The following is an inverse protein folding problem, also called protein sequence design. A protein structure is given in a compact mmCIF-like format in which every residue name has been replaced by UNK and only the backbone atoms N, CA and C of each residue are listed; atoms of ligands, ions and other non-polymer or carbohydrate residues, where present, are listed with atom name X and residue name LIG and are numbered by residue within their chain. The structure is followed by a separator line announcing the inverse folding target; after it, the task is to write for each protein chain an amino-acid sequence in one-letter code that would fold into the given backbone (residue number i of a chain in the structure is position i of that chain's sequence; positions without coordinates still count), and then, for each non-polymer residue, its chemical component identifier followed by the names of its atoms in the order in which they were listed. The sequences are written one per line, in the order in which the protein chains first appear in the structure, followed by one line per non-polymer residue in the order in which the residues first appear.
data_IF_865533138384
#
_entry.id   IF_865533138384
#
_cell.length_a   1.000
_cell.length_b   1.000
_cell.length_c   1.000
_cell.angle_alpha   90.00
_cell.angle_beta   90.00
_cell.angle_gamma   90.00
#
_symmetry.space_group_name_H-M   'P 1'
#
loop_
_entity.id
_entity.type
_entity.pdbx_description
1 polymer ?
#
# COMPACT_ATOMS: atom_id res chain seq x y z
N UNK A 1 39.97 -10.25 6.81
CA UNK A 1 38.37 -10.64 7.51
C UNK A 1 37.98 -8.98 7.41
N UNK A 2 36.59 -8.91 6.56
CA UNK A 2 35.71 -7.62 6.54
C UNK A 2 34.93 -7.71 7.75
N UNK A 3 34.37 -6.43 7.98
CA UNK A 3 32.98 -6.43 9.37
C UNK A 3 31.83 -7.27 8.10
N UNK A 4 31.69 -7.28 6.77
CA UNK A 4 31.06 -7.88 5.88
C UNK A 4 30.81 -9.17 6.40
N UNK A 5 32.04 -9.93 6.05
CA UNK A 5 32.58 -11.23 6.62
C UNK A 5 32.20 -11.50 7.65
N UNK A 6 32.34 -11.11 8.92
CA UNK A 6 32.18 -11.07 9.67
C UNK A 6 30.62 -11.27 10.53
N UNK A 7 30.03 -10.21 9.77
CA UNK A 7 28.65 -10.12 9.59
C UNK A 7 27.63 -11.00 9.08
N UNK A 8 27.88 -12.00 8.03
CA UNK A 8 27.64 -12.84 7.20
C UNK A 8 26.62 -12.20 6.14
N UNK A 9 26.69 -11.23 5.82
CA UNK A 9 25.59 -10.27 4.90
C UNK A 9 26.21 -10.69 3.25
N UNK A 10 26.19 -11.55 2.96
CA UNK A 10 26.73 -11.54 1.53
C UNK A 10 25.53 -11.51 0.42
N UNK A 11 24.39 -11.30 0.76
CA UNK A 11 23.06 -11.28 -0.24
C UNK A 11 22.48 -9.89 -0.21
N UNK A 12 21.61 -10.20 -1.30
CA UNK A 12 20.77 -8.42 -0.85
C UNK A 12 19.90 -9.11 0.47
N UNK A 13 19.70 -7.87 1.35
CA UNK A 13 18.45 -7.59 2.62
C UNK A 13 17.09 -8.30 2.15
N UNK A 14 16.63 -8.67 3.01
CA UNK A 14 14.75 -8.86 2.49
C UNK A 14 14.10 -7.54 2.28
N UNK A 15 13.22 -7.76 1.11
CA UNK A 15 12.25 -6.34 0.54
C UNK A 15 10.99 -6.48 2.05
N UNK A 16 11.07 -5.12 1.86
CA UNK A 16 10.16 -4.58 3.05
C UNK A 16 8.62 -4.30 2.09
N UNK A 17 7.51 -4.76 2.90
CA UNK A 17 5.80 -4.91 2.09
C UNK A 17 5.22 -3.52 2.81
N UNK A 18 5.61 -2.14 2.07
CA UNK A 18 5.14 -1.16 2.92
C UNK A 18 3.55 -1.01 2.26
N UNK A 19 2.47 -0.98 3.61
CA UNK A 19 1.47 -0.97 3.40
C UNK A 19 1.10 0.40 3.74
N UNK A 20 0.34 1.49 2.54
CA UNK A 20 -0.17 3.00 2.93
C UNK A 20 -1.51 3.01 2.84
N UNK A 21 -1.89 3.42 3.97
CA UNK A 21 -3.54 3.19 3.90
C UNK A 21 -3.73 4.81 4.86
N UNK A 22 -5.40 4.91 5.07
CA UNK A 22 -5.82 5.76 5.21
C UNK A 22 -7.17 6.63 4.65
N UNK A 23 -8.16 7.64 5.53
CA UNK A 23 -9.09 7.98 4.33
C UNK A 23 -8.67 9.01 2.89
N UNK A 24 -9.81 8.64 2.37
CA UNK A 24 -9.88 9.40 1.19
C UNK A 24 -9.39 10.92 1.25
N UNK A 25 -8.91 11.90 0.97
CA UNK A 25 -8.17 12.81 0.50
C UNK A 25 -7.28 13.13 1.69
N UNK A 26 -6.60 12.12 2.37
CA UNK A 26 -5.23 12.15 3.33
C UNK A 26 -3.77 12.30 2.74
N UNK A 27 -4.20 12.35 1.19
CA UNK A 27 -2.20 12.55 0.23
C UNK A 27 -2.15 11.68 -0.11
N UNK A 28 -2.26 10.25 0.26
CA UNK A 28 -2.07 8.90 -0.78
C UNK A 28 -1.08 8.77 -1.30
N UNK A 29 -1.97 8.87 -2.07
CA UNK A 29 -1.42 9.06 -4.12
C UNK A 29 -0.51 10.10 -4.13
N UNK A 30 -0.42 11.11 -3.82
CA UNK A 30 0.52 12.22 -3.59
C UNK A 30 1.94 11.36 -3.08
N UNK A 31 1.75 11.16 -2.15
CA UNK A 31 2.81 10.58 -0.87
C UNK A 31 3.66 9.54 -2.07
N UNK A 32 2.79 8.30 -2.31
CA UNK A 32 3.02 7.00 -3.34
C UNK A 32 4.02 7.81 -4.29
N UNK A 33 3.45 8.54 -4.99
CA UNK A 33 4.09 8.54 -6.67
C UNK A 33 5.30 9.75 -6.47
N UNK A 34 5.18 10.16 -5.42
CA UNK A 34 7.24 11.04 -4.86
C UNK A 34 7.87 10.13 -4.23
N UNK A 35 7.25 8.63 -3.55
CA UNK A 35 8.26 7.55 -2.68
C UNK A 35 8.59 7.00 -3.86
N UNK A 36 7.75 7.00 -5.31
CA UNK A 36 8.52 5.95 -6.12
C UNK A 36 9.37 6.57 -7.03
N UNK A 37 9.18 7.94 -7.54
CA UNK A 37 9.97 8.51 -7.49
C UNK A 37 11.11 8.70 -7.28
N UNK A 38 11.77 8.96 -6.53
CA UNK A 38 12.70 9.23 -5.48
C UNK A 38 13.54 7.55 -4.88
N UNK A 39 12.44 7.02 -4.58
CA UNK A 39 13.51 5.51 -4.60
C UNK A 39 13.05 4.23 -5.30
N UNK A 40 14.61 4.46 -5.51
CA UNK A 40 14.31 3.38 -7.37
C UNK A 40 14.44 1.44 -6.95
N UNK A 41 14.44 1.80 -5.40
CA UNK A 41 14.08 0.28 -4.47
C UNK A 41 12.88 0.00 -4.37
N UNK A 42 12.27 1.55 -4.39
CA UNK A 42 10.56 1.05 -4.19
C UNK A 42 9.66 0.79 -5.36
N UNK A 43 8.82 -0.92 -5.46
CA UNK A 43 8.16 -1.10 -6.43
C UNK A 43 6.53 -0.76 -5.83
N UNK A 44 5.93 -0.51 -6.66
CA UNK A 44 4.49 -0.31 -6.87
C UNK A 44 4.47 -1.60 -6.96
N UNK A 45 2.99 -2.08 -6.27
CA UNK A 45 2.19 -3.24 -6.56
C UNK A 45 1.21 -3.29 -7.93
N UNK A 46 1.12 -4.15 -8.73
CA UNK A 46 0.19 -3.84 -9.67
C UNK A 46 -1.03 -4.82 -9.11
N UNK A 47 -2.07 -4.16 -9.25
CA UNK A 47 -3.47 -4.77 -8.56
C UNK A 47 -4.07 -5.63 -10.06
N UNK A 48 -4.86 -6.16 -9.78
CA UNK A 48 -5.53 -7.03 -10.51
C UNK A 48 -7.24 -6.09 -10.54
N UNK A 49 -7.96 -6.22 -12.15
CA UNK A 49 -9.35 -5.64 -11.39
C UNK A 49 -10.00 -6.44 -12.64
N UNK A 50 -11.64 -6.43 -12.33
CA UNK A 50 -12.75 -7.14 -13.24
C UNK A 50 -12.92 -6.23 -14.11
N UNK A 51 -12.52 -4.49 -14.20
CA UNK A 51 -13.11 -3.36 -14.56
C UNK A 51 -12.13 -3.70 -16.45
N UNK A 52 -12.82 -3.12 -17.23
CA UNK A 52 -12.35 -2.68 -18.52
C UNK A 52 -11.61 -1.93 -18.16
N UNK A 53 -10.37 -2.26 -19.44
CA UNK A 53 -9.24 -0.83 -19.42
C UNK A 53 -9.48 0.70 -19.67
N UNK A 54 -9.66 1.63 -19.39
CA UNK A 54 -9.50 2.81 -19.86
C UNK A 54 -8.66 3.26 -20.85
N UNK A 55 -8.99 4.35 -21.82
CA UNK A 55 -8.39 5.07 -22.74
C UNK A 55 -6.59 5.27 -22.22
N UNK A 56 -5.84 4.77 -22.65
CA UNK A 56 -4.32 5.22 -22.23
C UNK A 56 -3.73 4.18 -20.92
N UNK A 57 -4.78 3.05 -20.52
CA UNK A 57 -4.46 2.13 -19.43
C UNK A 57 -3.81 1.16 -20.44
N UNK A 58 -2.08 0.56 -19.86
CA UNK A 58 -1.97 -0.75 -20.18
C UNK A 58 -2.19 -1.91 -19.24
N UNK A 59 -2.47 -3.26 -19.86
CA UNK A 59 -1.89 -4.15 -19.00
C UNK A 59 -1.06 -4.80 -18.82
N UNK A 60 -0.75 -5.29 -17.48
CA UNK A 60 0.75 -5.22 -16.74
C UNK A 60 1.38 -4.54 -16.33
N UNK A 61 0.87 -2.76 -16.66
CA UNK A 61 1.61 -1.94 -16.33
C UNK A 61 0.09 -0.86 -15.30
N UNK A 62 -0.29 -0.71 -15.30
CA UNK A 62 -1.84 0.22 -14.69
C UNK A 62 -2.28 -1.01 -13.92
N UNK A 63 -2.47 -1.79 -14.68
CA UNK A 63 -3.53 -3.52 -13.84
C UNK A 63 -3.29 -4.35 -14.80
N UNK A 64 -3.34 -5.66 -13.95
CA UNK A 64 -3.69 -6.48 -14.77
C UNK A 64 -5.31 -7.07 -14.89
N UNK A 65 -5.94 -6.92 -16.07
CA UNK A 65 -7.19 -7.11 -16.11
C UNK A 65 -7.79 -7.97 -16.70
N UNK A 66 -8.71 -8.83 -15.63
CA UNK A 66 -8.71 -10.14 -16.12
C UNK A 66 -11.04 -10.06 -16.26
N UNK A 67 -11.19 -10.95 -16.70
CA UNK A 67 -12.80 -11.24 -16.48
C UNK A 67 -12.91 -11.49 -14.90
N UNK A 68 -14.47 -11.81 -14.71
CA UNK A 68 -14.79 -11.81 -13.58
C UNK A 68 -14.67 -13.60 -13.11
N UNK A 69 -14.85 -14.42 -14.28
CA UNK A 69 -14.50 -15.76 -13.58
C UNK A 69 -13.04 -16.28 -13.67
N UNK A 70 -12.40 -15.63 -14.40
CA UNK A 70 -10.37 -15.64 -14.00
C UNK A 70 -10.51 -14.84 -12.35
N UNK A 71 -11.04 -13.80 -12.39
CA UNK A 71 -10.50 -13.22 -10.72
C UNK A 71 -11.48 -14.15 -9.78
N UNK A 72 -12.89 -15.00 -10.02
CA UNK A 72 -12.88 -15.56 -8.99
C UNK A 72 -12.32 -16.87 -9.05
N UNK A 73 -11.95 -17.84 -10.30
CA UNK A 73 -10.52 -18.98 -9.70
C UNK A 73 -9.71 -18.62 -9.28
N UNK A 74 -9.45 -17.25 -9.08
CA UNK A 74 -8.02 -16.98 -8.48
C UNK A 74 -8.55 -16.71 -6.96
N UNK A 75 -9.78 -16.62 -6.54
CA UNK A 75 -10.33 -15.72 -5.28
C UNK A 75 -10.31 -17.82 -4.45
N UNK A 76 -11.00 -18.52 -5.16
CA UNK A 76 -11.01 -20.18 -4.85
C UNK A 76 -9.49 -20.51 -4.77
N UNK A 77 -8.73 -20.20 -5.46
CA UNK A 77 -7.38 -20.70 -5.24
C UNK A 77 -6.36 -20.22 -4.10
N UNK A 78 -7.06 -19.09 -3.97
CA UNK A 78 -6.18 -18.08 -2.71
C UNK A 78 -4.93 -17.60 -2.73
N UNK A 79 -4.97 -17.07 -3.93
CA UNK A 79 -3.77 -16.65 -4.97
C UNK A 79 -4.16 -14.95 -4.79
N UNK A 80 -5.28 -14.71 -4.35
CA UNK A 80 -4.85 -13.01 -3.75
C UNK A 80 -4.41 -12.91 -2.27
N UNK A 81 -3.65 -11.62 -2.18
CA UNK A 81 -2.89 -11.23 -1.09
C UNK A 81 -4.10 -10.25 -0.42
N UNK A 82 -4.43 -9.48 -1.06
CA UNK A 82 -6.08 -9.01 -0.65
C UNK A 82 -6.66 -8.76 -1.47
N UNK A 83 -8.38 -9.21 -1.67
CA UNK A 83 -9.12 -8.31 -2.54
C UNK A 83 -10.33 -7.41 -2.28
N UNK A 84 -10.98 -6.60 -2.98
CA UNK A 84 -12.63 -6.23 -2.62
C UNK A 84 -13.34 -5.93 -3.88
N UNK A 85 -14.77 -5.63 -3.14
CA UNK A 85 -15.32 -5.31 -4.60
C UNK A 85 -15.51 -3.66 -4.06
N UNK A 86 -14.70 -3.19 -5.11
CA UNK A 86 -15.89 -1.19 -5.42
C UNK A 86 -16.20 -0.91 -6.21
N UNK A 87 -17.49 -0.84 -6.13
CA UNK A 87 -18.47 0.23 -6.64
C UNK A 87 -19.19 -1.70 -7.23
N UNK A 88 -18.86 -1.94 -8.31
CA UNK A 88 -19.22 -3.17 -8.95
C UNK A 88 -17.95 -3.80 -9.82
N UNK A 89 -16.31 -3.34 -9.41
CA UNK A 89 -15.68 -4.31 -10.03
C UNK A 89 -14.93 -4.37 -8.45
N UNK A 90 -14.38 -5.52 -8.91
CA UNK A 90 -13.01 -6.27 -8.29
C UNK A 90 -11.97 -5.48 -8.36
N UNK A 91 -10.93 -5.82 -7.01
CA UNK A 91 -9.83 -5.44 -8.02
C UNK A 91 -9.18 -6.31 -6.27
N UNK A 92 -7.79 -6.55 -6.73
CA UNK A 92 -6.89 -7.60 -5.71
C UNK A 92 -5.44 -7.67 -5.97
N UNK A 93 -4.73 -7.84 -5.22
CA UNK A 93 -3.12 -8.18 -5.34
C UNK A 93 -2.82 -9.64 -5.16
N UNK A 94 -1.85 -9.92 -6.30
CA UNK A 94 -1.74 -11.47 -6.12
C UNK A 94 -0.68 -11.51 -4.94
N UNK A 95 -0.32 -12.12 -4.61
CA UNK A 95 0.49 -12.90 -3.32
C UNK A 95 1.90 -13.07 -4.03
N UNK A 96 1.99 -14.09 -4.71
CA UNK A 96 3.25 -14.30 -5.40
C UNK A 96 3.83 -13.20 -6.28
N UNK A 97 3.21 -12.81 -7.12
CA UNK A 97 4.03 -11.34 -7.28
C UNK A 97 4.75 -10.33 -6.45
N UNK A 98 4.05 -9.97 -5.39
CA UNK A 98 4.34 -9.79 -3.72
C UNK A 98 5.89 -9.98 -3.79
N UNK A 99 5.57 -11.39 -2.83
CA UNK A 99 6.50 -12.21 -2.84
C UNK A 99 7.59 -12.29 -3.86
N UNK A 100 7.59 -12.20 -5.42
CA UNK A 100 8.72 -12.03 -6.44
C UNK A 100 9.52 -11.16 -5.99
N UNK A 101 9.12 -9.76 -5.98
CA UNK A 101 9.61 -8.70 -5.53
C UNK A 101 10.21 -8.79 -4.46
N UNK A 102 10.04 -9.49 -3.44
CA UNK A 102 10.23 -8.97 -1.80
C UNK A 102 11.79 -9.75 -1.90
N UNK A 103 11.31 -11.37 -2.38
CA UNK A 103 12.72 -12.01 -2.43
C UNK A 103 13.93 -11.66 -3.65
N UNK A 104 13.67 -10.69 -4.34
CA UNK A 104 14.63 -9.95 -5.04
C UNK A 104 15.40 -8.43 -3.96
N UNK A 105 14.90 -8.75 -2.92
CA UNK A 105 15.35 -7.66 -1.71
C UNK A 105 14.62 -6.01 -2.39
N UNK A 106 13.97 -6.12 -3.21
CA UNK A 106 12.97 -4.86 -3.34
C UNK A 106 11.90 -4.70 -2.36
N UNK A 107 11.53 -3.28 -2.23
CA UNK A 107 10.45 -3.13 -1.57
C UNK A 107 9.18 -2.78 -2.52
N UNK A 108 7.74 -3.55 -1.92
CA UNK A 108 7.14 -3.43 -2.24
C UNK A 108 5.97 -2.15 -1.73
N UNK A 109 5.17 -1.13 -2.28
CA UNK A 109 4.25 -0.28 -1.21
C UNK A 109 3.09 -0.19 -2.28
N UNK A 110 1.91 -0.87 -1.73
CA UNK A 110 0.41 -0.98 -1.63
C UNK A 110 0.06 0.10 -0.93
N UNK A 111 -0.83 0.98 -2.14
CA UNK A 111 -2.23 2.03 -1.25
C UNK A 111 -3.27 1.24 -1.07
N UNK A 112 -3.81 0.80 -0.20
CA UNK A 112 -5.32 0.12 -0.20
C UNK A 112 -5.52 0.48 1.60
N UNK A 113 -7.07 -0.04 1.08
CA UNK A 113 -7.91 0.69 2.58
C UNK A 113 -7.59 0.39 3.58
N UNK A 114 -8.49 -0.20 4.57
CA UNK A 114 -8.29 -0.24 6.00
C UNK A 114 -8.26 -2.29 6.27
N UNK A 115 -9.26 -2.31 5.49
CA UNK A 115 -10.22 -3.81 5.17
C UNK A 115 -8.63 -4.86 3.98
N UNK A 116 -8.73 -4.05 3.00
CA UNK A 116 -7.26 -4.79 2.81
C UNK A 116 -6.25 -5.19 3.21
N UNK A 117 -5.89 -3.92 3.90
CA UNK A 117 -4.69 -3.69 5.04
C UNK A 117 -5.00 -5.23 6.24
N UNK A 118 -6.22 -5.42 6.73
CA UNK A 118 -6.63 -6.52 7.41
C UNK A 118 -6.37 -7.56 6.95
N UNK A 119 -6.67 -8.40 5.54
CA UNK A 119 -6.22 -9.32 4.87
C UNK A 119 -4.81 -9.61 4.77
N UNK A 120 -3.70 -8.32 4.63
CA UNK A 120 -2.70 -8.64 4.71
C UNK A 120 -2.16 -8.75 5.54
N UNK A 121 -2.30 -8.49 6.83
CA UNK A 121 -1.89 -8.27 8.10
C UNK A 121 -2.60 -10.02 8.60
N UNK A 122 -3.47 -10.20 7.95
CA UNK A 122 -4.07 -12.09 8.33
C UNK A 122 -3.04 -13.28 7.63
N UNK A 123 -2.23 -12.72 6.22
CA UNK A 123 -1.64 -13.44 5.40
C UNK A 123 -0.48 -14.31 6.96
N UNK A 124 -0.78 -16.05 5.89
CA UNK A 124 0.03 -16.70 6.72
C UNK A 124 0.95 -17.27 5.93
N UNK A 125 1.71 -16.38 4.88
CA UNK A 125 3.16 -16.17 4.14
C UNK A 125 4.00 -15.89 5.27
N UNK A 126 4.98 -16.32 5.67
CA UNK A 126 5.42 -16.14 6.20
C UNK A 126 6.89 -14.65 6.10
N UNK A 127 7.00 -15.03 4.52
CA UNK A 127 7.82 -14.03 3.79
C UNK A 127 6.92 -12.40 3.97
N UNK A 128 5.51 -12.65 3.83
CA UNK A 128 4.79 -11.32 3.84
C UNK A 128 4.56 -10.41 5.40
N UNK A 129 4.49 -12.00 6.57
CA UNK A 129 4.43 -11.22 7.42
C UNK A 129 6.01 -10.62 7.79
N UNK A 130 6.83 -11.34 7.75
CA UNK A 130 8.11 -10.66 7.71
C UNK A 130 8.65 -9.26 7.44
N UNK A 131 7.89 -9.34 6.60
CA UNK A 131 8.50 -7.87 5.15
C UNK A 131 7.68 -6.95 5.65
N UNK A 132 6.36 -7.26 6.13
CA UNK A 132 5.15 -6.36 6.55
C UNK A 132 5.52 -5.24 7.38
N UNK A 133 5.22 -3.76 6.65
CA UNK A 133 5.37 -2.77 7.63
C UNK A 133 4.30 -1.69 7.28
N UNK A 134 3.33 -1.49 7.94
CA UNK A 134 2.00 -0.68 7.82
C UNK A 134 2.50 0.57 8.22
N UNK A 135 1.18 1.78 7.34
CA UNK A 135 1.89 3.15 7.57
C UNK A 135 0.00 3.59 7.01
N UNK A 136 -0.38 4.08 8.70
CA UNK A 136 -1.98 4.97 8.55
C UNK A 136 -1.39 6.72 8.28
N UNK A 137 -2.05 7.37 6.89
CA UNK A 137 -1.58 8.67 6.76
C UNK A 137 -2.86 9.44 7.12
N UNK A 138 -3.16 10.25 7.71
CA UNK A 138 -4.29 11.28 7.87
C UNK A 138 -4.05 12.58 8.14
N UNK A 139 -5.05 13.15 8.02
CA UNK A 139 -4.71 14.79 8.70
C UNK A 139 -4.97 14.55 9.90
N UNK A 140 -4.40 15.80 10.12
CA UNK A 140 -4.26 16.13 11.75
C UNK A 140 -5.52 17.09 12.03
N UNK A 141 -6.32 17.34 11.17
CA UNK A 141 -7.41 18.07 11.27
C UNK A 141 -8.72 17.18 10.27
N UNK A 142 -10.02 16.98 10.66
CA UNK A 142 -11.06 16.92 10.25
C UNK A 142 -11.97 17.97 9.07
N UNK A 143 -11.37 18.96 9.46
CA UNK A 143 -11.94 20.24 8.74
C UNK A 143 -10.65 19.97 7.73
N UNK A 144 -9.48 19.86 7.63
CA UNK A 144 -8.51 19.68 6.63
C UNK A 144 -9.07 18.45 5.53
N UNK A 145 -9.52 17.43 6.23
CA UNK A 145 -9.50 16.56 5.27
C UNK A 145 -10.71 17.39 4.59
N UNK A 146 -12.07 17.11 5.01
CA UNK A 146 -13.54 17.60 4.85
C UNK A 146 -13.44 18.48 3.13
N UNK A 147 -11.89 19.63 3.53
CA UNK A 147 -11.58 20.57 2.49
C UNK A 147 -10.96 19.96 1.78
N UNK A 148 -9.84 19.12 1.33
CA UNK A 148 -9.69 18.23 0.77
C UNK A 148 -10.69 17.26 -0.32
N UNK A 149 -11.78 16.50 0.38
CA UNK A 149 -12.59 15.85 -0.01
C UNK A 149 -13.54 16.74 -0.76
N UNK A 150 -13.79 17.58 -0.49
CA UNK A 150 -15.17 18.75 -1.77
C UNK A 150 -13.89 19.39 -2.57
N UNK A 151 -12.89 19.56 -2.61
CA UNK A 151 -12.03 20.06 -3.58
C UNK A 151 -12.11 19.38 -4.85
N UNK A 152 -12.27 17.88 -4.81
CA UNK A 152 -11.66 16.89 -5.79
C UNK A 152 -13.18 16.52 -6.90
N UNK A 153 -14.37 16.76 -6.42
CA UNK A 153 -15.52 16.06 -7.84
C UNK A 153 -16.90 17.27 -6.99
N UNK A 154 -17.54 17.78 -7.81
CA UNK A 154 -18.68 18.20 -7.92
C UNK A 154 -19.45 17.10 -7.79
N UNK A 155 -20.10 16.38 -6.45
CA UNK A 155 -20.60 15.31 -5.85
C UNK A 155 -21.78 16.14 -5.18
N UNK A 156 -23.22 15.58 -5.31
CA UNK A 156 -24.17 15.88 -4.17
C UNK A 156 -23.62 15.53 -3.17
N UNK A 157 -24.74 16.53 -2.29
CA UNK A 157 -24.11 15.99 -0.91
C UNK A 157 -24.63 15.22 0.14
N UNK A 158 -25.32 13.82 -0.41
CA UNK A 158 -25.06 13.07 0.23
C UNK A 158 -23.99 11.93 -0.53
N UNK A 159 -23.68 12.10 -1.31
CA UNK A 159 -22.27 11.45 -1.54
C UNK A 159 -21.22 11.35 -0.67
N UNK A 160 -21.44 13.01 -0.25
CA UNK A 160 -20.01 13.60 -0.15
C UNK A 160 -20.26 13.37 1.38
N UNK A 161 -21.50 13.29 2.23
CA UNK A 161 -21.36 12.78 3.66
C UNK A 161 -20.97 11.17 3.95
N UNK A 162 -21.71 10.76 2.93
CA UNK A 162 -21.25 9.02 3.40
C UNK A 162 -19.66 9.17 3.06
N UNK A 163 -18.80 9.45 2.00
CA UNK A 163 -17.75 10.01 1.85
C UNK A 163 -16.80 10.12 3.31
N UNK A 164 -17.47 11.17 3.94
CA UNK A 164 -16.92 11.87 5.46
C UNK A 164 -17.26 10.84 6.78
N UNK A 165 -18.62 10.31 6.50
CA UNK A 165 -18.65 9.04 7.52
C UNK A 165 -17.42 7.91 7.57
N UNK A 166 -17.48 7.70 5.85
CA UNK A 166 -16.40 6.44 5.89
C UNK A 166 -14.95 7.23 6.50
N UNK A 167 -14.58 8.21 5.74
CA UNK A 167 -13.42 9.24 6.43
C UNK A 167 -12.90 8.73 7.85
N UNK A 168 -14.21 9.03 8.82
CA UNK A 168 -14.28 9.23 10.08
C UNK A 168 -14.24 7.89 10.39
N UNK A 169 -14.32 6.59 9.98
CA UNK A 169 -14.78 5.33 10.54
C UNK A 169 -13.49 4.89 10.52
N UNK A 170 -12.40 5.41 9.05
CA UNK A 170 -11.44 4.60 9.14
C UNK A 170 -10.28 5.54 9.62
N UNK A 171 -10.84 6.62 9.95
CA UNK A 171 -9.65 7.40 10.94
C UNK A 171 -9.19 6.46 12.66
N UNK A 172 -10.26 5.76 12.68
CA UNK A 172 -10.81 5.70 14.38
C UNK A 172 -9.48 3.97 14.33
N UNK A 173 -9.40 3.72 13.12
CA UNK A 173 -8.43 2.57 12.70
C UNK A 173 -6.96 2.81 12.94
N UNK A 174 -6.65 3.80 12.61
CA UNK A 174 -5.20 4.49 12.37
C UNK A 174 -4.15 3.82 14.05
N UNK A 175 -4.90 3.10 15.01
CA UNK A 175 -4.16 2.45 16.62
C UNK A 175 -3.51 0.86 15.63
N UNK A 176 -4.24 0.46 14.95
CA UNK A 176 -3.95 -0.83 14.26
C UNK A 176 -2.71 -1.11 13.32
N UNK A 177 -1.95 0.47 13.29
CA UNK A 177 -1.42 0.18 12.19
C UNK A 177 0.38 0.47 13.35
N UNK A 178 1.72 -0.06 12.44
CA UNK A 178 2.82 0.63 13.15
C UNK A 178 3.27 1.89 12.94
N UNK A 179 2.90 2.76 12.11
CA UNK A 179 2.89 4.10 12.40
C UNK A 179 2.10 4.94 11.78
N UNK A 180 1.62 6.00 12.10
CA UNK A 180 1.13 7.22 11.76
C UNK A 180 1.59 8.40 11.10
N UNK A 181 1.38 8.92 10.07
CA UNK A 181 1.90 9.95 9.45
C UNK A 181 0.72 11.04 9.49
N UNK A 182 0.75 12.35 10.31
CA UNK A 182 0.12 13.26 10.43
C UNK A 182 0.54 13.99 9.24
N UNK A 183 -0.24 14.30 8.20
CA UNK A 183 -0.05 14.83 7.03
C UNK A 183 -0.32 16.19 7.14
N UNK A 184 1.05 17.05 7.01
CA UNK A 184 0.65 18.33 6.99
C UNK A 184 1.00 19.06 5.67
N UNK A 185 2.06 18.69 4.82
CA UNK A 185 2.54 19.09 3.85
C UNK A 185 3.59 18.42 3.45
N UNK A 186 3.48 18.03 1.67
CA UNK A 186 4.13 16.65 1.26
C UNK A 186 5.48 16.88 1.09
N UNK A 187 6.16 17.46 1.26
CA UNK A 187 7.57 17.38 1.41
C UNK A 187 7.56 16.91 3.27
N UNK A 188 7.28 17.37 4.28
CA UNK A 188 7.25 16.69 5.53
C UNK A 188 7.25 15.11 5.43
N UNK A 189 5.52 14.97 4.94
CA UNK A 189 5.17 13.66 4.78
C UNK A 189 6.12 12.93 3.90
N UNK A 190 6.84 13.17 3.04
CA UNK A 190 7.83 12.33 2.44
C UNK A 190 8.93 11.78 3.02
N UNK A 191 9.57 12.88 3.81
CA UNK A 191 10.45 12.69 4.44
C UNK A 191 10.25 11.75 6.07
N UNK A 192 9.27 11.73 6.31
CA UNK A 192 8.97 10.71 7.68
C UNK A 192 8.61 9.78 6.60
N UNK A 193 8.11 9.28 5.34
CA UNK A 193 8.16 7.89 5.31
C UNK A 193 9.20 7.50 4.62
N UNK A 194 10.33 8.35 3.73
CA UNK A 194 11.55 7.86 3.99
C UNK A 194 12.23 7.45 5.03
N UNK A 195 12.29 8.38 5.84
CA UNK A 195 12.80 8.17 7.70
C UNK A 195 12.65 6.91 7.95
N UNK A 196 11.10 6.15 8.19
CA UNK A 196 10.44 5.31 8.37
C UNK A 196 11.06 3.87 7.50
N UNK A 197 11.19 3.79 5.95
CA UNK A 197 11.71 3.19 5.20
C UNK A 197 13.23 2.54 5.64
N UNK A 198 13.42 3.94 5.10
CA UNK A 198 15.84 4.07 5.77
C UNK A 198 15.79 3.09 7.19
N UNK A 199 14.95 3.47 8.02
CA UNK A 199 15.00 2.65 9.54
C UNK A 199 14.77 0.87 9.68
N UNK A 200 13.29 1.06 8.60
CA UNK A 200 12.96 -0.39 8.70
C UNK A 200 14.08 -1.34 7.96
N UNK A 201 14.67 -0.89 6.56
CA UNK A 201 15.80 -1.71 5.90
C UNK A 201 17.12 -1.53 6.69
N UNK A 202 17.04 -1.50 7.87
CA UNK A 202 17.99 -1.53 8.80
C UNK A 202 17.74 -2.37 9.69
N UNK A 203 16.62 -3.12 10.26
CA UNK A 203 16.35 -3.77 11.10
C UNK A 203 17.33 -5.34 11.03
N UNK A 204 18.07 -5.71 11.98
CA UNK A 204 18.75 -6.76 11.86
C UNK A 204 18.10 -8.50 11.12
N UNK A 205 17.01 -8.52 11.21
CA UNK A 205 15.67 -9.13 11.13
C UNK A 205 15.96 -9.06 9.30
N UNK A 206 16.66 -8.33 8.84
CA UNK A 206 15.88 -7.92 7.16
C UNK A 206 17.24 -8.18 6.46
N UNK A 207 18.53 -8.27 7.21
CA UNK A 207 19.78 -8.64 6.78
C UNK A 207 20.33 -9.87 6.28
N UNK A 208 20.16 -10.19 5.49
CA UNK A 208 20.55 -11.66 4.73
C UNK A 208 21.50 -11.89 5.18
N UNK A 209 21.44 -13.06 5.99
CA UNK A 209 22.67 -14.27 6.34
C UNK A 209 22.82 -15.12 6.07
#
# INVERSE_FOLDING_TARGET
MSAEDLLGTQGPRKGILLLLSGPAGSGKSTLLRRALSEDRNLVFSISCTTRSPREGETDGQDYHFLSDDEFSKRVENNEFLEHAEVHKWRYGTLSNAVVDILNKGKDVIMDIDVQGADQVRASNDPVISDALVDVFLTTSDTTELEKRLRGRDSEDEETFQLRMQTAVDEIKRWRDYTYCILSGNHEEDFKVLSSILVTERMRVSRMAT
#
